data_IF_702477216250
#
_entry.id   IF_702477216250
#
_cell.length_a   1.000
_cell.length_b   1.000
_cell.length_c   1.000
_cell.angle_alpha   90.00
_cell.angle_beta   90.00
_cell.angle_gamma   90.00
#
_symmetry.space_group_name_H-M   'P 1'
#
loop_
_entity.id
_entity.type
_entity.pdbx_description
1 polymer ?
#
# COMPACT_ATOMS: atom_id res chain seq x y z
N UNK A 1 -24.41 12.96 11.42
CA UNK A 1 -24.51 11.98 11.12
C UNK A 1 -23.49 11.44 9.70
N UNK A 2 -22.59 11.15 10.18
CA UNK A 2 -21.43 11.03 9.17
C UNK A 2 -21.47 9.73 7.88
N UNK A 3 -21.55 10.43 6.63
CA UNK A 3 -21.70 10.03 5.28
C UNK A 3 -21.01 9.19 5.42
N UNK A 4 -20.51 7.92 4.88
CA UNK A 4 -19.80 6.77 4.34
C UNK A 4 -20.04 6.66 3.06
N UNK A 5 -19.21 6.90 2.22
CA UNK A 5 -18.77 6.78 0.78
C UNK A 5 -18.25 5.13 0.34
N UNK A 6 -18.28 4.81 -0.47
CA UNK A 6 -17.97 3.67 -1.17
C UNK A 6 -16.98 4.43 -2.52
N UNK A 7 -15.17 3.78 -2.06
CA UNK A 7 -14.44 3.94 -3.50
C UNK A 7 -13.45 2.97 -3.07
N UNK A 8 -12.85 2.53 -4.68
CA UNK A 8 -12.15 1.99 -5.44
C UNK A 8 -10.97 2.11 -4.86
N UNK A 9 -10.07 1.75 -4.39
CA UNK A 9 -8.19 1.35 -4.10
C UNK A 9 -8.00 0.92 -4.80
N UNK A 10 -7.02 1.52 -6.13
CA UNK A 10 -5.97 1.25 -6.95
C UNK A 10 -4.67 1.08 -5.82
N UNK A 11 -3.43 0.15 -5.34
CA UNK A 11 -2.49 0.41 -5.01
C UNK A 11 -1.23 0.86 -6.16
N UNK A 12 -1.66 -0.34 -7.29
CA UNK A 12 -0.82 -0.20 -7.90
C UNK A 12 -0.62 0.67 -8.87
N UNK A 13 -1.73 1.53 -9.09
CA UNK A 13 -2.05 2.93 -9.61
C UNK A 13 -2.41 4.24 -8.45
N UNK A 14 -1.57 3.91 -7.44
CA UNK A 14 -2.24 4.71 -5.64
C UNK A 14 -3.36 6.05 -6.37
N UNK A 15 -4.56 5.28 -6.72
CA UNK A 15 -5.30 6.28 -7.30
C UNK A 15 -6.89 5.51 -6.17
N UNK A 16 -6.99 6.57 -6.46
CA UNK A 16 -8.95 6.10 -5.81
C UNK A 16 -10.15 6.58 -6.68
N UNK A 17 -10.49 5.81 -7.15
CA UNK A 17 -11.67 5.79 -7.73
C UNK A 17 -13.17 5.52 -7.31
N UNK A 18 -14.18 6.37 -7.53
CA UNK A 18 -15.39 6.38 -7.22
C UNK A 18 -16.37 4.74 -7.95
N UNK A 19 -15.72 4.26 -9.23
CA UNK A 19 -16.14 3.20 -9.52
C UNK A 19 -15.08 2.03 -9.72
N UNK A 20 -15.43 0.87 -9.77
CA UNK A 20 -15.13 -0.48 -10.28
C UNK A 20 -13.92 -0.25 -11.85
N UNK A 21 -13.07 -0.44 -11.78
CA UNK A 21 -12.20 -1.11 -12.80
C UNK A 21 -11.79 -1.90 -13.09
N UNK A 22 -11.48 -2.31 -13.98
CA UNK A 22 -11.06 -4.02 -14.45
C UNK A 22 -10.16 -4.26 -13.74
N UNK A 23 -9.34 -3.54 -12.65
CA UNK A 23 -7.81 -4.03 -12.48
C UNK A 23 -7.91 -4.46 -11.25
N UNK A 24 -7.15 -5.05 -10.43
CA UNK A 24 -7.29 -5.38 -9.06
C UNK A 24 -6.99 -4.17 -7.96
N UNK A 25 -8.75 -3.71 -7.59
CA UNK A 25 -8.84 -2.59 -7.15
C UNK A 25 -9.25 -3.24 -5.61
N UNK A 26 -9.30 -2.55 -4.44
CA UNK A 26 -9.74 -2.81 -3.41
C UNK A 26 -10.71 -1.78 -3.01
N UNK A 27 -11.86 -2.43 -2.78
CA UNK A 27 -13.21 -1.74 -2.33
C UNK A 27 -13.10 -1.31 -0.50
N UNK A 28 -13.14 -0.16 -0.88
CA UNK A 28 -13.34 0.56 0.63
C UNK A 28 -14.59 1.58 0.93
N UNK A 29 -15.15 1.46 2.11
CA UNK A 29 -16.74 2.23 2.76
C UNK A 29 -15.69 3.14 3.99
N UNK A 30 -15.48 4.56 3.82
CA UNK A 30 -15.23 5.34 4.84
C UNK A 30 -15.66 6.66 4.86
N UNK A 31 -15.97 7.20 6.00
CA UNK A 31 -15.96 8.49 6.16
C UNK A 31 -15.28 9.52 5.13
N UNK A 32 -15.60 10.99 4.93
CA UNK A 32 -14.96 11.51 4.22
C UNK A 32 -13.79 11.88 4.26
N UNK A 33 -13.65 12.35 5.77
CA UNK A 33 -11.79 12.26 6.09
C UNK A 33 -11.08 11.23 6.17
N UNK A 34 -11.67 9.84 6.58
CA UNK A 34 -11.28 8.48 6.31
C UNK A 34 -10.30 8.51 4.89
N UNK A 35 -11.60 8.62 4.20
CA UNK A 35 -11.11 8.48 2.51
C UNK A 35 -10.41 9.70 2.02
N UNK A 36 -10.33 10.57 2.76
CA UNK A 36 -9.49 12.09 2.23
C UNK A 36 -7.98 11.53 2.36
N UNK A 37 -8.27 10.95 4.28
CA UNK A 37 -6.41 10.39 4.58
C UNK A 37 -6.13 9.21 3.91
N UNK A 38 -6.59 8.30 3.15
CA UNK A 38 -5.94 7.79 2.70
C UNK A 38 -5.87 7.99 0.93
N UNK A 39 -5.96 8.90 0.17
CA UNK A 39 -6.11 9.53 -0.52
C UNK A 39 -4.45 10.28 -0.64
N UNK A 40 -4.14 11.03 0.74
CA UNK A 40 -3.56 11.43 0.80
C UNK A 40 -1.77 11.06 0.98
N UNK A 41 -2.28 9.40 1.36
CA UNK A 41 -1.31 8.78 1.67
C UNK A 41 -0.86 7.93 0.71
N UNK A 42 -1.89 7.77 -0.45
CA UNK A 42 -1.37 7.32 -1.57
C UNK A 42 -0.66 8.10 -2.88
N UNK A 43 -1.08 9.70 -2.65
CA UNK A 43 -0.52 10.73 -3.09
C UNK A 43 1.06 10.83 -2.50
N UNK A 44 1.40 10.95 -1.15
CA UNK A 44 2.78 11.35 -0.76
C UNK A 44 3.34 9.58 -0.91
N UNK A 45 2.97 8.49 -1.68
CA UNK A 45 3.92 7.42 -2.00
C UNK A 45 4.28 7.56 -3.47
N UNK A 46 3.28 7.76 -4.24
CA UNK A 46 3.65 8.49 -5.44
C UNK A 46 4.50 9.60 -5.76
N UNK A 47 4.60 10.58 -4.73
CA UNK A 47 5.98 11.70 -4.63
C UNK A 47 7.07 11.09 -4.42
N UNK A 48 7.05 10.10 -3.42
CA UNK A 48 8.13 9.64 -2.85
C UNK A 48 8.70 8.64 -3.65
N UNK A 49 7.90 7.81 -4.67
CA UNK A 49 8.37 6.84 -5.67
C UNK A 49 8.80 7.59 -6.74
N UNK A 50 8.61 8.83 -7.22
CA UNK A 50 8.69 9.82 -8.15
C UNK A 50 10.56 10.57 -8.32
N UNK A 51 10.24 11.10 -6.95
CA UNK A 51 11.83 11.29 -6.31
C UNK A 51 12.83 9.97 -5.99
N UNK A 52 12.06 9.04 -5.83
CA UNK A 52 13.39 7.49 -6.36
C UNK A 52 13.37 7.48 -7.38
N UNK A 53 13.17 7.33 -8.03
CA UNK A 53 12.82 7.14 -9.52
C UNK A 53 13.81 8.01 -10.26
N UNK A 54 13.71 9.47 -9.82
CA UNK A 54 14.72 10.38 -10.24
C UNK A 54 16.65 10.04 -9.61
N UNK A 55 16.82 9.03 -8.66
CA UNK A 55 17.78 8.67 -8.12
C UNK A 55 18.04 7.34 -9.44
N UNK A 56 18.87 7.60 -10.41
CA UNK A 56 19.46 7.13 -11.69
C UNK A 56 19.22 5.44 -10.71
N UNK A 57 19.90 4.57 -11.71
CA UNK A 57 20.44 2.92 -11.27
C UNK A 57 21.84 3.00 -11.00
N UNK A 58 21.86 3.17 -9.92
CA UNK A 58 23.34 2.96 -9.50
C UNK A 58 23.31 1.76 -9.07
N UNK A 59 24.15 0.74 -9.63
CA UNK A 59 24.21 -0.76 -9.39
C UNK A 59 24.52 -1.28 -8.08
N UNK A 60 23.16 -1.87 -6.89
CA UNK A 60 23.36 -2.38 -6.53
C UNK A 60 24.53 -3.03 -5.86
N UNK A 61 24.90 -1.99 -4.17
CA UNK A 61 25.84 -2.82 -3.64
C UNK A 61 26.01 -1.63 -2.14
N UNK A 62 25.03 -1.79 -1.64
CA UNK A 62 25.04 -1.28 -0.06
C UNK A 62 23.19 -2.19 -0.35
N UNK A 63 22.98 -3.30 0.28
CA UNK A 63 21.24 -3.72 0.56
C UNK A 63 21.32 -3.90 1.73
N UNK A 64 22.23 -2.83 2.84
CA UNK A 64 22.69 -2.87 4.23
C UNK A 64 21.81 -1.29 4.81
N UNK A 65 20.66 -1.66 5.51
CA UNK A 65 20.36 -0.68 6.30
C UNK A 65 20.41 0.93 5.70
N UNK A 66 19.50 1.02 4.68
CA UNK A 66 19.17 2.38 3.87
C UNK A 66 17.42 2.97 4.54
N UNK A 67 17.48 3.52 5.38
CA UNK A 67 16.01 4.00 6.32
C UNK A 67 15.10 4.96 5.56
N UNK A 68 15.39 4.30 4.24
CA UNK A 68 14.70 4.89 2.96
C UNK A 68 13.65 4.01 2.93
N UNK A 69 14.13 2.92 2.86
CA UNK A 69 13.52 1.15 2.62
C UNK A 69 12.55 0.55 3.99
N UNK A 70 13.53 1.15 4.83
CA UNK A 70 12.30 0.56 6.53
C UNK A 70 11.06 2.06 6.14
N UNK A 71 11.47 3.36 6.16
CA UNK A 71 10.50 4.29 6.12
C UNK A 71 9.47 4.08 4.86
N UNK A 72 9.54 3.54 3.71
CA UNK A 72 8.55 3.26 2.05
C UNK A 72 7.36 1.93 3.30
N UNK A 73 8.52 1.23 4.15
CA UNK A 73 7.90 -0.42 4.01
C UNK A 73 6.36 -0.03 5.17
N UNK A 74 7.31 1.35 6.18
CA UNK A 74 6.20 1.38 7.32
C UNK A 74 4.85 2.35 6.75
N UNK A 75 5.35 3.04 5.21
CA UNK A 75 4.43 4.09 4.99
C UNK A 75 3.33 3.03 4.52
N UNK A 76 3.62 2.36 3.55
CA UNK A 76 2.87 0.94 2.84
C UNK A 76 2.25 0.13 3.70
N UNK A 77 2.85 -0.36 5.11
CA UNK A 77 2.33 -1.02 5.77
C UNK A 77 1.04 -0.24 6.25
N UNK A 78 1.10 1.11 7.02
CA UNK A 78 0.08 2.17 7.22
C UNK A 78 -1.22 2.19 6.46
N UNK A 79 -0.44 2.10 5.04
CA UNK A 79 -2.03 2.33 3.98
C UNK A 79 -2.50 0.88 3.47
N UNK A 80 -2.13 -0.22 3.83
CA UNK A 80 -2.36 -1.57 3.90
C UNK A 80 -3.43 -1.27 5.20
N UNK A 81 -2.89 -1.44 6.31
CA UNK A 81 -3.86 -1.08 7.58
C UNK A 81 -4.93 -0.08 7.62
N UNK A 82 -4.81 0.94 6.77
CA UNK A 82 -6.01 1.50 6.94
C UNK A 82 -7.29 1.23 5.85
N UNK A 83 -6.59 0.73 4.53
CA UNK A 83 -7.50 -0.18 3.30
C UNK A 83 -8.11 -1.28 4.23
N UNK A 84 -7.20 -2.03 5.03
CA UNK A 84 -7.88 -3.32 5.32
C UNK A 84 -9.47 -2.96 6.49
N UNK A 85 -9.01 -1.28 7.36
CA UNK A 85 -9.79 -0.60 8.50
C UNK A 85 -11.21 -0.82 7.94
N UNK A 86 -10.72 0.10 6.10
CA UNK A 86 -12.03 1.01 5.72
C UNK A 86 -12.55 -0.29 4.67
N UNK A 87 -12.22 -1.47 4.47
CA UNK A 87 -12.02 -2.10 3.03
C UNK A 87 -13.26 -3.38 3.86
N UNK A 88 -14.08 -3.92 2.20
CA UNK A 88 -14.90 -4.57 2.72
C UNK A 88 -14.44 -6.15 3.01
N UNK A 89 -15.38 -7.19 3.62
CA UNK A 89 -14.74 -8.40 3.85
C UNK A 89 -14.01 -9.09 2.96
N UNK A 90 -14.31 -8.74 1.62
CA UNK A 90 -14.00 -9.03 0.19
C UNK A 90 -11.71 -8.45 0.23
N UNK A 91 -12.12 -6.84 0.55
CA UNK A 91 -10.76 -6.60 0.86
C UNK A 91 -9.90 -7.18 1.66
N UNK A 92 -10.78 -7.47 2.97
CA UNK A 92 -10.02 -7.84 4.25
C UNK A 92 -9.17 -9.10 3.84
N UNK A 93 -10.47 -10.04 2.97
CA UNK A 93 -9.86 -11.73 2.91
C UNK A 93 -8.41 -11.66 1.84
N UNK A 94 -8.88 -10.77 0.50
CA UNK A 94 -7.55 -10.28 -0.26
C UNK A 94 -6.38 -10.12 0.33
N UNK A 95 -6.17 -8.84 1.39
CA UNK A 95 -4.83 -8.52 1.79
C UNK A 95 -4.63 -9.74 3.18
N UNK A 96 -5.13 -9.99 3.67
CA UNK A 96 -5.01 -11.35 4.20
C UNK A 96 -4.64 -12.60 3.54
N UNK A 97 -5.01 -12.84 2.21
CA UNK A 97 -4.78 -14.03 1.61
C UNK A 97 -3.38 -13.69 0.72
N UNK A 98 -2.95 -12.76 0.44
CA UNK A 98 -1.07 -11.97 0.19
C UNK A 98 -0.17 -11.85 1.24
N UNK A 99 -0.76 -11.93 2.56
CA UNK A 99 -0.10 -11.96 3.47
C UNK A 99 0.91 -10.79 3.48
N UNK A 100 0.39 -9.75 3.18
CA UNK A 100 1.14 -8.53 3.06
C UNK A 100 1.33 -7.49 4.55
N UNK A 101 0.91 -7.72 5.46
CA UNK A 101 1.03 -7.07 5.91
C UNK A 101 2.10 -7.60 7.26
N UNK A 102 1.68 -9.28 7.07
CA UNK A 102 3.17 -9.61 7.70
C UNK A 102 4.28 -10.21 7.37
N UNK A 103 4.36 -9.50 5.49
CA UNK A 103 5.77 -9.27 5.25
C UNK A 103 6.36 -7.89 5.41
N UNK A 104 5.35 -6.92 5.27
CA UNK A 104 5.78 -5.53 5.67
C UNK A 104 6.44 -5.17 7.08
N UNK A 105 5.81 -6.55 7.94
CA UNK A 105 6.18 -6.05 9.78
C UNK A 105 7.15 -6.92 9.45
N UNK A 106 7.52 -7.48 8.95
CA UNK A 106 9.03 -8.46 9.00
C UNK A 106 10.01 -8.61 7.71
N UNK A 107 10.51 -6.97 7.51
CA UNK A 107 10.88 -6.96 6.60
C UNK A 107 12.57 -7.59 6.14
N UNK A 108 12.77 -7.97 7.96
CA UNK A 108 13.69 -9.01 7.90
C UNK A 108 13.89 -10.88 8.07
N UNK A 109 12.47 -10.65 7.72
CA UNK A 109 12.51 -12.25 6.98
C UNK A 109 12.84 -12.66 5.42
N UNK A 110 14.56 -13.25 5.92
CA UNK A 110 15.43 -13.89 5.47
C UNK A 110 14.55 -15.03 5.01
N UNK A 111 13.82 -14.82 3.46
CA UNK A 111 13.20 -16.16 2.78
C UNK A 111 14.47 -16.99 2.75
N UNK A 112 13.83 -17.92 2.99
CA UNK A 112 14.78 -19.37 2.25
C UNK A 112 14.59 -19.86 0.85
N UNK A 113 15.19 -18.90 -0.40
CA UNK A 113 14.63 -18.97 -1.48
C UNK A 113 13.94 -20.37 -1.54
N UNK A 114 12.67 -19.89 -2.70
CA UNK A 114 12.18 -21.05 -3.34
C UNK A 114 12.85 -22.04 -4.01
N UNK A 115 13.51 -22.40 -3.56
CA UNK A 115 13.75 -23.91 -4.52
C UNK A 115 12.84 -24.87 -4.95
N UNK A 116 12.71 -25.04 -6.19
CA UNK A 116 12.02 -25.42 -7.35
C UNK A 116 12.74 -26.30 -7.92
#
# INVERSE_FOLDING_TARGET
MSTKNTLYVSVSNKSLDREASMNEQLEVRGTEKELEKLRQMLEQLQRDDEVTQFRAPIPYKSADHDKATNQFNDDLLKLYQLIYNLGTDKTKAHIHDMNILNKLQNSDYDDPGYEH
#
